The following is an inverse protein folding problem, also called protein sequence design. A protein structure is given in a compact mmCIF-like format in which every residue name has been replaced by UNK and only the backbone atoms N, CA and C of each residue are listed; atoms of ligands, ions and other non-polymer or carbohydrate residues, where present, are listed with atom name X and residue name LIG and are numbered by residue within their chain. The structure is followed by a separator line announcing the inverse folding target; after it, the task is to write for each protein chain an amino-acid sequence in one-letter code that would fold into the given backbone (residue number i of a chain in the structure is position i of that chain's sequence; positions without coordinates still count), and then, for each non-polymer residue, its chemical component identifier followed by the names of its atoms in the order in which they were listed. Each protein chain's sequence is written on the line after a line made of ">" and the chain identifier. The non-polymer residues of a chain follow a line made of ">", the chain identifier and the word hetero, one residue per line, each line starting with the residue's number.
data_IF_006548516946
#
_entry.id   IF_006548516946
#
_cell.length_a   1.000
_cell.length_b   1.000
_cell.length_c   1.000
_cell.angle_alpha   90.00
_cell.angle_beta   90.00
_cell.angle_gamma   90.00
#
_symmetry.space_group_name_H-M   'P 1'
#
loop_
_entity.id
_entity.type
_entity.pdbx_description
1 polymer ?
#
# COMPACT_ATOMS: atom_id res chain seq x y z
N UNK A 1 -18.17 -19.75 -2.98
CA UNK A 1 -17.11 -18.88 -2.07
C UNK A 1 -17.51 -17.69 -1.67
N UNK A 2 -18.71 -17.26 -2.10
CA UNK A 2 -19.51 -16.27 -1.27
C UNK A 2 -20.06 -16.89 -0.10
N UNK A 3 -20.21 -18.54 0.24
CA UNK A 3 -20.86 -19.01 0.51
C UNK A 3 -19.91 -19.26 2.02
N UNK A 4 -18.74 -19.44 1.81
CA UNK A 4 -17.79 -19.54 2.62
C UNK A 4 -17.53 -18.29 3.61
N UNK A 5 -17.75 -17.46 3.45
CA UNK A 5 -17.97 -15.92 4.49
C UNK A 5 -18.56 -15.58 5.15
N UNK A 6 -20.04 -16.00 4.34
CA UNK A 6 -21.28 -15.99 5.31
C UNK A 6 -21.04 -17.42 6.27
N UNK A 7 -20.40 -18.32 6.21
CA UNK A 7 -19.92 -19.42 6.94
C UNK A 7 -19.79 -19.06 8.73
N UNK A 8 -20.40 -19.09 9.59
CA UNK A 8 -20.11 -18.49 11.03
C UNK A 8 -18.29 -19.12 11.33
N UNK A 9 -18.34 -20.23 10.69
CA UNK A 9 -16.82 -20.99 11.14
C UNK A 9 -15.52 -20.01 10.32
N UNK A 10 -15.76 -19.06 9.44
CA UNK A 10 -15.21 -17.81 8.73
C UNK A 10 -14.50 -16.71 9.59
N UNK A 11 -16.10 -17.13 10.40
CA UNK A 11 -16.44 -15.07 11.40
C UNK A 11 -15.09 -15.96 12.71
N UNK A 12 -15.80 -16.89 13.15
CA UNK A 12 -14.75 -17.53 14.65
C UNK A 12 -13.32 -17.93 14.27
N UNK A 13 -12.58 -17.92 13.06
CA UNK A 13 -11.44 -18.49 12.51
C UNK A 13 -10.75 -16.80 12.68
N UNK A 14 -11.51 -15.79 12.35
CA UNK A 14 -10.86 -14.03 12.08
C UNK A 14 -11.14 -14.08 13.65
N UNK A 15 -11.84 -14.11 14.17
CA UNK A 15 -11.90 -13.82 15.99
C UNK A 15 -10.72 -14.52 16.75
N UNK A 16 -10.69 -15.81 16.41
CA UNK A 16 -9.87 -16.49 17.09
C UNK A 16 -8.30 -16.25 16.59
N UNK A 17 -8.48 -15.77 15.01
CA UNK A 17 -7.06 -15.64 14.76
C UNK A 17 -6.81 -14.06 16.00
N UNK A 18 -7.66 -13.05 15.69
CA UNK A 18 -6.94 -11.88 16.35
C UNK A 18 -6.85 -11.75 18.16
N UNK A 19 -7.81 -12.66 18.63
CA UNK A 19 -7.71 -13.20 19.82
C UNK A 19 -5.80 -13.59 20.14
N UNK A 20 -5.90 -14.64 19.69
CA UNK A 20 -4.48 -15.32 19.56
C UNK A 20 -3.35 -14.43 19.41
N UNK A 21 -3.20 -13.44 18.09
CA UNK A 21 -2.41 -12.16 17.74
C UNK A 21 -2.38 -11.45 19.36
N UNK A 22 -3.29 -11.08 19.60
CA UNK A 22 -3.39 -10.25 20.79
C UNK A 22 -3.18 -10.54 21.96
N UNK A 23 -3.06 -11.87 22.52
CA UNK A 23 -2.51 -12.96 23.36
C UNK A 23 -1.07 -13.10 23.47
N UNK A 24 -0.69 -13.35 22.39
CA UNK A 24 0.95 -13.33 21.49
C UNK A 24 1.55 -11.90 21.55
N UNK A 25 0.82 -10.89 21.87
CA UNK A 25 0.91 -9.40 21.87
C UNK A 25 1.11 -9.02 23.46
N UNK A 26 0.17 -9.37 24.14
CA UNK A 26 0.49 -9.31 25.71
C UNK A 26 1.80 -9.84 26.54
N UNK A 27 1.75 -11.00 25.85
CA UNK A 27 2.92 -11.99 26.19
C UNK A 27 4.12 -11.87 25.55
N UNK A 28 4.39 -11.30 24.56
CA UNK A 28 5.98 -10.80 24.13
C UNK A 28 6.13 -8.66 24.16
N UNK A 29 5.16 -8.36 24.23
CA UNK A 29 5.28 -6.85 24.20
C UNK A 29 5.52 -6.51 22.50
N UNK A 30 5.47 -7.55 22.01
CA UNK A 30 5.96 -6.83 20.35
C UNK A 30 4.69 -6.68 19.40
N UNK A 31 4.60 -5.48 18.93
CA UNK A 31 3.89 -4.85 17.97
C UNK A 31 3.66 -5.95 16.63
N UNK A 32 4.77 -6.71 16.43
CA UNK A 32 4.30 -7.52 15.00
C UNK A 32 3.20 -8.47 14.87
N UNK A 33 2.88 -8.98 15.93
CA UNK A 33 1.78 -9.77 16.50
C UNK A 33 0.53 -9.27 16.30
N UNK A 34 0.53 -7.97 16.41
CA UNK A 34 -0.84 -7.16 16.38
C UNK A 34 -1.05 -7.20 14.43
N UNK A 35 -0.01 -6.83 13.56
CA UNK A 35 -0.52 -6.38 12.43
C UNK A 35 -0.45 -7.87 12.09
N UNK A 36 -0.20 -9.52 12.67
CA UNK A 36 -0.75 -10.17 11.25
C UNK A 36 -2.02 -10.67 11.56
N UNK A 37 -3.56 -10.74 11.93
CA UNK A 37 -4.52 -10.75 11.58
C UNK A 37 -4.92 -9.92 10.93
N UNK A 38 -4.46 -8.46 10.47
CA UNK A 38 -4.68 -7.95 9.67
C UNK A 38 -4.41 -7.94 7.95
N UNK A 39 -2.61 -8.61 8.58
CA UNK A 39 -2.29 -8.97 7.14
C UNK A 39 -3.29 -10.68 6.39
N UNK A 40 -3.47 -11.35 7.43
CA UNK A 40 -4.45 -12.55 6.32
C UNK A 40 -5.94 -12.12 6.22
N UNK A 41 -6.79 -10.94 7.48
CA UNK A 41 -7.87 -10.75 7.04
C UNK A 41 -7.94 -10.04 5.07
N UNK A 42 -6.59 -9.34 5.11
CA UNK A 42 -6.51 -8.75 4.18
C UNK A 42 -6.01 -9.29 2.54
N UNK A 43 -5.24 -10.37 2.82
CA UNK A 43 -5.01 -11.89 1.72
C UNK A 43 -6.22 -12.27 1.61
N UNK A 44 -7.38 -12.60 2.69
CA UNK A 44 -8.38 -13.26 2.47
C UNK A 44 -9.14 -12.50 1.55
N UNK A 45 -9.28 -11.66 1.76
CA UNK A 45 -10.31 -10.30 0.97
C UNK A 45 -10.10 -10.03 -0.39
N UNK A 46 -8.69 -10.15 -0.95
CA UNK A 46 -7.78 -9.77 -2.23
C UNK A 46 -8.46 -11.19 -3.18
N UNK A 47 -8.52 -12.24 -2.64
CA UNK A 47 -9.10 -13.49 -2.77
C UNK A 47 -10.60 -13.49 -3.69
N UNK A 48 -10.96 -12.60 -2.39
CA UNK A 48 -12.75 -12.18 -2.49
C UNK A 48 -13.18 -10.81 -3.45
N UNK A 49 -12.57 -10.37 -3.22
CA UNK A 49 -12.38 -8.69 -3.46
C UNK A 49 -11.32 -7.91 -3.62
N UNK A 50 -10.46 -7.86 -4.68
CA UNK A 50 -9.71 -7.44 -4.72
C UNK A 50 -9.81 -5.82 -5.00
N UNK A 51 -10.87 -5.80 -5.71
CA UNK A 51 -11.08 -4.12 -5.67
C UNK A 51 -11.91 -3.37 -4.49
N UNK A 52 -12.12 -3.88 -3.17
CA UNK A 52 -12.58 -3.44 -2.02
C UNK A 52 -11.26 -3.15 -1.66
N UNK A 53 -10.07 -4.24 -1.67
CA UNK A 53 -8.94 -3.95 -1.14
C UNK A 53 -7.71 -2.95 -1.70
N UNK A 54 -8.35 -2.30 -3.10
CA UNK A 54 -7.38 -1.74 -3.70
C UNK A 54 -7.83 -0.20 -3.10
N UNK A 55 -9.30 -0.14 -2.74
CA UNK A 55 -9.79 0.86 -2.12
C UNK A 55 -9.11 1.14 -0.62
N UNK A 56 -8.93 0.13 -0.25
CA UNK A 56 -8.37 0.33 1.28
C UNK A 56 -6.96 1.02 0.99
N UNK A 57 -6.19 0.27 0.07
CA UNK A 57 -4.79 1.19 -0.33
C UNK A 57 -5.17 2.20 -0.29
N UNK A 58 -5.85 2.71 -1.45
CA UNK A 58 -5.53 4.14 -1.11
C UNK A 58 -6.18 5.12 -0.07
N UNK A 59 -6.94 4.27 0.82
CA UNK A 59 -7.28 5.19 2.43
C UNK A 59 -5.96 5.06 2.92
N UNK A 60 -5.09 4.06 2.71
CA UNK A 60 -4.15 3.72 4.02
C UNK A 60 -2.54 4.26 2.94
N UNK A 61 -2.60 4.84 2.15
CA UNK A 61 -1.60 5.79 2.00
C UNK A 61 -1.01 6.69 2.80
N UNK A 62 -2.08 7.73 2.92
CA UNK A 62 -1.50 8.95 3.54
C UNK A 62 -1.60 9.15 4.99
N UNK A 63 -1.86 8.16 5.57
CA UNK A 63 -1.57 7.18 6.84
C UNK A 63 -0.41 6.43 7.20
N UNK A 64 -0.07 6.06 5.72
CA UNK A 64 1.59 5.27 6.19
C UNK A 64 2.70 5.86 6.62
N UNK A 65 3.36 4.93 7.56
CA UNK A 65 4.63 5.26 8.37
C UNK A 65 5.63 4.56 7.71
N UNK A 66 6.72 4.76 8.06
CA UNK A 66 8.41 4.53 7.77
C UNK A 66 8.48 3.71 8.83
N UNK A 67 8.78 2.68 8.58
CA UNK A 67 9.18 1.71 9.85
C UNK A 67 10.95 1.40 9.26
N UNK A 68 12.07 1.29 10.19
CA UNK A 68 13.11 1.58 9.79
C UNK A 68 13.42 -0.32 10.40
N UNK A 69 14.15 -0.75 9.76
CA UNK A 69 15.21 -2.15 10.40
C UNK A 69 16.61 -2.28 10.15
N UNK A 70 17.34 -3.29 10.88
CA UNK A 70 18.53 -3.32 10.99
C UNK A 70 19.74 -1.99 10.80
N UNK A 71 19.11 -2.07 12.00
CA UNK A 71 20.00 -0.20 12.52
C UNK A 71 20.07 0.36 11.06
N UNK A 72 18.79 1.26 11.15
CA UNK A 72 18.27 2.40 10.00
C UNK A 72 18.59 2.07 8.40
N UNK A 73 19.20 1.14 8.39
CA UNK A 73 19.90 -0.11 7.02
C UNK A 73 18.53 -0.19 5.84
N UNK A 74 17.15 -0.02 6.11
CA UNK A 74 16.35 -0.61 5.90
C UNK A 74 14.97 -0.11 6.23
N UNK A 75 14.51 0.15 5.34
CA UNK A 75 13.02 1.03 5.28
C UNK A 75 12.13 0.64 4.97
N UNK A 76 10.82 0.57 5.23
CA UNK A 76 9.53 -0.02 4.31
C UNK A 76 8.70 1.04 4.97
N UNK A 77 7.08 1.07 3.87
CA UNK A 77 6.46 2.15 4.52
C UNK A 77 5.49 0.77 4.73
N UNK A 78 4.38 1.03 6.06
CA UNK A 78 3.76 0.49 6.15
C UNK A 78 2.10 1.01 6.35
N UNK A 79 0.77 0.78 6.25
CA UNK A 79 0.68 -0.91 5.58
C UNK A 79 0.85 -0.75 3.85
N UNK A 80 0.63 0.44 3.43
CA UNK A 80 0.82 0.99 1.87
C UNK A 80 2.15 -0.38 0.79
N UNK A 81 3.04 -0.28 1.31
CA UNK A 81 4.54 -1.33 1.06
C UNK A 81 4.03 -2.42 0.95
N UNK A 82 3.15 -3.11 1.77
CA UNK A 82 3.27 -4.52 1.68
C UNK A 82 2.01 -5.09 0.92
N UNK A 83 1.08 -4.09 0.88
CA UNK A 83 -0.46 -4.04 0.31
C UNK A 83 -0.06 -4.13 -0.95
N UNK A 84 0.72 -3.03 -1.51
CA UNK A 84 1.70 -3.24 -3.35
C UNK A 84 2.30 -4.30 -3.22
N UNK A 85 2.92 -5.12 -2.87
CA UNK A 85 3.56 -6.05 -3.25
C UNK A 85 2.39 -7.44 -3.21
N UNK A 86 1.81 -7.42 -2.43
CA UNK A 86 0.12 -8.41 -2.70
C UNK A 86 -0.71 -8.04 -4.03
N UNK A 87 -0.12 -6.61 -4.55
CA UNK A 87 -1.23 -6.06 -5.47
C UNK A 87 -0.02 -6.45 -6.80
N UNK A 88 0.70 -6.25 -6.58
CA UNK A 88 2.04 -6.74 -7.84
C UNK A 88 1.68 -8.15 -8.23
N UNK A 89 1.70 -9.24 -7.29
CA UNK A 89 0.59 -10.94 -7.44
C UNK A 89 -0.24 -10.46 -8.30
N UNK A 90 -1.25 -9.71 -7.71
CA UNK A 90 -2.67 -9.86 -8.34
C UNK A 90 -2.31 -9.37 -9.59
N UNK A 91 -1.84 -8.20 -9.93
CA UNK A 91 -1.49 -7.62 -11.58
C UNK A 91 -0.90 -9.16 -12.41
N UNK A 92 0.05 -9.28 -11.78
CA UNK A 92 0.56 -10.39 -13.07
C UNK A 92 -0.57 -11.40 -12.49
N UNK A 93 -0.98 -12.04 -11.95
CA UNK A 93 -2.12 -13.40 -11.65
C UNK A 93 -3.08 -12.34 -13.45
N UNK A 94 -3.47 -11.20 -13.03
CA UNK A 94 -4.93 -10.93 -13.99
C UNK A 94 -4.25 -10.81 -15.30
N UNK A 95 -2.87 -10.24 -15.54
CA UNK A 95 -2.05 -10.33 -17.00
C UNK A 95 -1.38 -11.76 -17.66
N UNK A 96 -1.73 -13.07 -16.76
CA UNK A 96 -1.57 -14.25 -17.19
C UNK A 96 -3.10 -14.79 -17.75
N UNK A 97 -3.89 -14.61 -16.58
CA UNK A 97 -5.08 -14.91 -17.16
C UNK A 97 -6.21 -14.40 -17.79
N UNK A 98 -5.66 -13.11 -18.74
CA UNK A 98 -6.51 -12.47 -19.81
C UNK A 98 -5.93 -12.09 -20.91
N UNK A 99 -6.55 -12.53 -21.50
CA UNK A 99 -5.46 -12.45 -22.60
C UNK A 99 -5.72 -11.14 -24.20
N UNK A 100 -6.70 -10.04 -23.41
CA UNK A 100 -6.60 -8.82 -24.04
C UNK A 100 -6.80 -8.09 -22.53
N UNK A 101 -5.19 -7.87 -21.75
CA UNK A 101 -5.41 -7.38 -20.75
C UNK A 101 -5.07 -6.05 -20.53
N UNK A 102 -4.60 -5.00 -21.53
CA UNK A 102 -4.85 -3.87 -21.41
C UNK A 102 -5.28 -3.15 -22.78
N UNK A 103 -6.28 -2.17 -22.66
CA UNK A 103 -6.70 -1.95 -23.60
C UNK A 103 -6.09 -0.86 -24.61
N UNK A 104 -6.14 -1.07 -25.95
CA UNK A 104 -5.67 -0.34 -26.79
C UNK A 104 -5.58 1.24 -26.61
N UNK A 105 -5.90 2.42 -25.76
CA UNK A 105 -6.78 3.37 -26.03
C UNK A 105 -5.25 3.62 -24.78
N UNK A 106 -4.92 2.84 -23.88
CA UNK A 106 -3.64 2.65 -22.85
C UNK A 106 -2.72 3.27 -23.76
N UNK A 107 -2.46 2.41 -24.51
CA UNK A 107 -0.84 2.14 -25.71
C UNK A 107 -0.71 3.60 -26.36
N UNK A 108 -1.93 4.46 -26.68
CA UNK A 108 -2.39 5.68 -27.70
C UNK A 108 -1.45 6.37 -26.71
N UNK A 109 -1.87 6.16 -25.24
CA UNK A 109 -1.36 7.19 -24.27
C UNK A 109 0.03 7.71 -24.78
N UNK A 110 0.80 9.03 -25.15
CA UNK A 110 1.82 9.01 -24.89
C UNK A 110 2.67 9.55 -23.75
N UNK A 111 1.93 9.37 -22.32
CA UNK A 111 2.06 9.38 -20.84
C UNK A 111 2.74 7.32 -20.46
N UNK A 112 2.03 6.66 -21.02
CA UNK A 112 1.95 5.39 -20.80
C UNK A 112 3.02 5.03 -21.58
N UNK A 113 3.28 4.84 -22.66
CA UNK A 113 4.47 4.79 -23.50
C UNK A 113 5.40 5.15 -22.72
N UNK A 114 5.64 6.50 -22.60
CA UNK A 114 6.70 7.06 -21.79
C UNK A 114 7.11 6.75 -20.62
N UNK A 115 6.10 6.11 -19.25
CA UNK A 115 6.55 5.43 -18.61
C UNK A 115 7.36 4.03 -19.09
N UNK A 116 6.66 3.41 -19.41
CA UNK A 116 6.90 1.74 -20.03
C UNK A 116 8.52 2.31 -20.49
N UNK A 117 8.66 2.88 -21.74
CA UNK A 117 10.02 3.33 -21.70
C UNK A 117 11.33 3.59 -20.98
N UNK A 118 10.74 4.39 -19.82
CA UNK A 118 11.60 4.61 -19.08
C UNK A 118 11.67 3.51 -18.00
N UNK A 119 10.79 2.45 -17.38
CA UNK A 119 10.86 1.24 -16.67
C UNK A 119 11.53 0.19 -17.62
N UNK A 120 11.81 0.52 -18.97
CA UNK A 120 12.61 -0.61 -19.43
C UNK A 120 13.92 0.25 -19.44
N UNK A 121 14.36 1.18 -19.71
CA UNK A 121 15.94 1.94 -19.38
C UNK A 121 15.93 1.47 -17.95
N UNK A 122 15.34 1.67 -16.68
CA UNK A 122 15.56 1.30 -15.79
C UNK A 122 15.74 0.01 -15.81
N UNK A 123 15.57 -0.97 -16.32
CA UNK A 123 15.98 -2.53 -15.87
C UNK A 123 17.65 -2.39 -16.83
N UNK A 124 17.90 -1.80 -17.82
CA UNK A 124 19.16 -1.30 -18.33
C UNK A 124 20.16 -1.03 -17.39
N UNK A 125 19.92 0.39 -16.96
CA UNK A 125 20.69 1.19 -15.75
C UNK A 125 21.07 0.17 -14.83
N UNK A 126 19.78 -0.83 -14.12
CA UNK A 126 19.87 -1.99 -13.01
C UNK A 126 20.97 -3.01 -13.37
N UNK A 127 20.82 -3.54 -14.85
CA UNK A 127 22.37 -4.47 -15.13
C UNK A 127 23.41 -4.01 -15.37
N UNK A 128 24.13 -2.41 -15.60
CA UNK A 128 24.88 -1.79 -15.53
C UNK A 128 25.73 -1.60 -14.12
N UNK A 129 24.70 -1.59 -13.31
CA UNK A 129 25.28 -1.06 -11.86
C UNK A 129 26.56 -1.62 -11.26
N UNK A 130 27.03 -0.88 -10.57
CA UNK A 130 28.21 -1.12 -9.71
C UNK A 130 27.57 -1.69 -7.90
N UNK A 131 26.32 -0.98 -7.93
CA UNK A 131 25.62 -1.66 -6.54
C UNK A 131 24.76 -2.34 -6.97
N UNK A 132 24.79 -3.61 -7.76
CA UNK A 132 23.42 -4.18 -8.14
C UNK A 132 22.49 -4.22 -6.87
N UNK A 133 23.09 -4.75 -5.55
CA UNK A 133 22.15 -5.48 -4.32
C UNK A 133 21.04 -3.92 -4.69
N UNK A 134 21.58 -2.61 -4.17
CA UNK A 134 20.50 -1.50 -4.22
C UNK A 134 19.92 -1.03 -5.15
N UNK A 135 20.22 -1.77 -6.70
CA UNK A 135 19.65 -0.81 -7.64
C UNK A 135 18.89 -2.11 -7.76
N UNK A 136 18.26 -3.81 -7.62
CA UNK A 136 17.60 -4.20 -7.77
C UNK A 136 16.28 -3.63 -6.68
N UNK A 137 16.39 -3.66 -5.22
CA UNK A 137 15.77 -2.96 -4.39
C UNK A 137 14.65 -1.82 -4.44
N UNK A 138 15.76 -0.69 -5.65
CA UNK A 138 15.20 0.30 -6.16
C UNK A 138 14.05 -0.08 -7.57
N UNK A 139 14.86 -1.54 -8.16
CA UNK A 139 13.94 -2.00 -9.53
C UNK A 139 12.58 -2.69 -8.75
N UNK A 140 13.02 -3.63 -7.96
CA UNK A 140 11.62 -3.97 -7.68
C UNK A 140 10.31 -3.13 -6.67
N UNK A 141 11.34 -2.02 -5.98
CA UNK A 141 10.66 -0.74 -5.83
C UNK A 141 9.35 -0.24 -6.79
N UNK A 142 10.33 0.26 -8.04
CA UNK A 142 9.47 0.92 -8.73
C UNK A 142 8.27 -0.34 -9.40
N UNK A 143 8.67 -1.49 -9.93
CA UNK A 143 7.69 -2.02 -10.28
C UNK A 143 6.42 -2.16 -9.38
N UNK A 144 6.11 -2.69 -7.75
CA UNK A 144 4.75 -2.85 -7.04
C UNK A 144 4.25 -1.67 -6.95
N UNK A 145 4.80 -0.56 -7.34
CA UNK A 145 4.72 0.51 -7.49
C UNK A 145 3.45 1.19 -9.16
N UNK A 146 4.44 0.89 -10.06
CA UNK A 146 3.71 0.84 -11.02
C UNK A 146 2.86 -0.19 -11.76
N UNK A 147 2.67 -1.08 -10.87
CA UNK A 147 1.68 -2.30 -11.07
C UNK A 147 0.14 -1.71 -10.28
N UNK A 148 0.46 -0.89 -8.86
CA UNK A 148 -0.37 -0.59 -7.92
C UNK A 148 -0.88 0.47 -8.79
N UNK A 149 -0.43 1.89 -9.41
CA UNK A 149 -0.81 3.17 -9.46
C UNK A 149 -1.02 3.44 -11.02
N UNK A 150 -0.41 2.24 -11.88
CA UNK A 150 -0.80 2.71 -13.52
C UNK A 150 -1.46 1.53 -13.61
N UNK A 151 -1.09 0.29 -13.70
CA UNK A 151 -1.89 -0.82 -14.53
C UNK A 151 -2.74 -1.13 -13.58
N UNK A 152 -3.02 -1.52 -12.54
CA UNK A 152 -4.33 -1.99 -11.99
C UNK A 152 -5.83 -0.35 -12.20
N UNK A 153 -5.42 0.65 -12.17
CA UNK A 153 -6.22 1.88 -12.62
C UNK A 153 -6.74 1.53 -13.49
N UNK A 154 -6.43 1.20 -14.45
CA UNK A 154 -7.23 0.48 -15.78
C UNK A 154 -8.42 -0.32 -15.55
N UNK A 155 -8.50 -0.93 -14.32
CA UNK A 155 -9.50 -2.01 -14.23
C UNK A 155 -10.62 -1.39 -13.10
N UNK A 156 -9.71 -0.56 -12.27
CA UNK A 156 -10.88 -0.24 -11.23
C UNK A 156 -11.32 0.87 -11.29
N UNK A 157 -10.37 2.13 -12.16
CA UNK A 157 -11.44 3.28 -12.55
C UNK A 157 -12.12 3.14 -13.81
N UNK A 158 -13.52 2.68 -14.02
CA UNK A 158 -14.03 2.89 -14.86
C UNK A 158 -15.21 3.81 -15.35
N UNK A 159 -15.49 4.61 -14.27
CA UNK A 159 -16.89 5.67 -14.12
C UNK A 159 -15.97 6.87 -13.11
N UNK A 160 -16.65 8.07 -13.23
CA UNK A 160 -16.46 9.50 -12.81
C UNK A 160 -17.06 9.03 -11.32
N UNK A 161 -17.63 8.12 -10.70
CA UNK A 161 -17.49 8.10 -9.28
C UNK A 161 -16.66 7.20 -8.78
N UNK A 162 -15.75 6.49 -9.52
CA UNK A 162 -14.99 5.86 -8.79
C UNK A 162 -13.52 6.74 -8.68
N UNK A 163 -13.36 7.59 -9.75
CA UNK A 163 -12.15 9.05 -9.01
C UNK A 163 -12.76 9.67 -8.11
N UNK A 164 -13.75 9.90 -7.82
CA UNK A 164 -14.23 10.65 -6.76
C UNK A 164 -14.48 9.79 -5.51
N UNK A 165 -14.41 9.00 -5.36
CA UNK A 165 -14.26 7.48 -4.43
C UNK A 165 -12.89 7.50 -3.97
N UNK A 166 -11.83 7.57 -5.34
CA UNK A 166 -10.33 7.50 -5.06
C UNK A 166 -10.07 8.89 -3.78
N UNK A 167 -10.51 9.87 -5.07
CA UNK A 167 -9.84 11.39 -4.00
C UNK A 167 -10.78 11.37 -2.87
N UNK A 168 -11.77 11.18 -2.27
CA UNK A 168 -12.25 11.21 -1.20
C UNK A 168 -11.37 10.27 -0.08
N UNK A 169 -11.57 9.24 -0.39
CA UNK A 169 -10.36 7.62 0.35
C UNK A 169 -9.06 8.47 0.54
N UNK A 170 -8.21 9.03 -0.02
CA UNK A 170 -6.83 9.80 -0.31
C UNK A 170 -7.26 10.98 0.61
N UNK A 171 -8.07 12.00 0.34
CA UNK A 171 -8.60 13.20 1.30
C UNK A 171 -8.60 13.13 2.46
N UNK A 172 -9.72 12.35 2.99
CA UNK A 172 -9.93 11.73 4.70
C UNK A 172 -8.83 11.43 5.52
N UNK A 173 -8.15 10.62 4.73
CA UNK A 173 -6.61 10.53 6.27
C UNK A 173 -6.06 11.54 5.95
N UNK A 174 -6.20 11.84 4.93
CA UNK A 174 -5.00 13.34 4.65
C UNK A 174 -4.99 14.25 5.75
N UNK A 175 -6.32 14.69 5.83
CA UNK A 175 -7.20 15.61 6.36
C UNK A 175 -7.18 15.06 7.88
N UNK A 176 -7.31 14.49 7.82
CA UNK A 176 -7.14 13.73 9.82
C UNK A 176 -5.82 13.93 10.20
N UNK A 177 -4.90 13.26 9.75
CA UNK A 177 -3.13 13.88 9.93
C UNK A 177 -2.81 15.43 9.77
N UNK A 178 -3.15 15.94 9.20
CA UNK A 178 -2.98 17.51 8.96
C UNK A 178 -3.85 17.90 10.21
N UNK A 179 -4.82 17.87 10.74
CA UNK A 179 -5.74 18.01 11.85
C UNK A 179 -4.84 17.49 12.84
N UNK A 180 -4.69 16.36 13.18
CA UNK A 180 -3.71 15.60 14.41
C UNK A 180 -2.26 16.62 14.51
N UNK A 181 -1.76 17.30 13.55
CA UNK A 181 -0.84 17.79 13.62
C UNK A 181 -0.60 19.50 14.00
N UNK A 182 -1.96 20.05 13.01
CA UNK A 182 -2.02 21.54 13.69
C UNK A 182 -2.59 21.06 15.12
N UNK A 183 -3.24 20.13 15.70
CA UNK A 183 -3.87 20.32 17.05
C UNK A 183 -2.84 19.88 18.28
N UNK A 184 -1.36 18.89 17.75
CA UNK A 184 -0.38 19.10 18.01
C UNK A 184 0.38 20.57 18.39
N UNK A 185 0.61 21.07 17.06
CA UNK A 185 1.57 22.10 16.74
C UNK A 185 0.76 23.20 17.56
N UNK A 186 -0.70 23.66 17.87
CA UNK A 186 -1.01 24.37 18.42
C UNK A 186 -0.95 24.37 20.15
N UNK A 187 -0.97 23.00 20.62
CA UNK A 187 -0.19 22.93 21.94
C UNK A 187 1.16 23.31 22.35
N UNK A 188 1.76 23.38 21.06
CA UNK A 188 3.39 23.79 21.36
C UNK A 188 3.18 25.47 20.89
N UNK A 189 2.58 25.89 20.83
CA UNK A 189 2.39 27.58 21.02
C UNK A 189 2.35 27.89 19.29
N UNK A 190 2.35 26.84 18.20
CA UNK A 190 2.94 27.11 17.19
C UNK A 190 4.22 27.37 16.71
N UNK A 191 5.12 27.18 18.04
CA UNK A 191 6.16 27.33 17.29
C UNK A 191 7.17 26.95 16.24
N UNK A 192 7.83 27.46 15.31
CA UNK A 192 8.29 27.04 14.14
C UNK A 192 9.30 26.38 14.44
N UNK A 193 10.03 26.55 15.35
CA UNK A 193 11.17 25.68 16.16
C UNK A 193 10.83 24.14 16.58
N UNK A 194 9.67 24.20 16.67
CA UNK A 194 9.04 23.05 17.22
C UNK A 194 8.35 22.06 16.32
N UNK A 195 8.05 22.62 15.32
CA UNK A 195 7.06 22.24 13.63
C UNK A 195 7.49 20.37 13.56
N UNK A 196 8.83 19.74 14.18
CA UNK A 196 8.96 18.60 13.57
C UNK A 196 8.19 17.88 14.74
N UNK A 197 8.42 18.38 15.95
CA UNK A 197 7.68 17.53 17.09
C UNK A 197 6.26 17.50 16.77
N UNK A 198 5.42 18.30 16.18
CA UNK A 198 4.27 18.32 15.88
C UNK A 198 3.90 17.33 15.10
N UNK A 199 4.76 17.30 13.90
CA UNK A 199 4.60 15.60 12.78
C UNK A 199 4.92 14.60 13.51
N UNK A 200 5.96 14.75 14.24
CA UNK A 200 6.28 13.44 15.01
C UNK A 200 6.37 12.29 14.06
N UNK A 201 5.90 11.08 14.08
CA UNK A 201 6.09 9.80 13.24
C UNK A 201 4.99 9.75 12.65
N UNK A 202 4.31 10.85 11.91
CA UNK A 202 3.10 10.87 10.90
C UNK A 202 3.71 10.67 9.52
N UNK A 203 4.72 11.37 9.59
CA UNK A 203 5.44 12.22 8.49
C UNK A 203 7.15 11.90 8.70
N UNK A 204 7.76 11.36 8.35
CA UNK A 204 9.48 11.33 7.95
C UNK A 204 9.42 12.58 6.97
N UNK A 205 10.70 13.01 7.55
CA UNK A 205 11.39 13.82 6.66
C UNK A 205 12.62 13.92 6.20
#
# INVERSE_FOLDING_TARGET
>A
MYELLHSRWAHWFCIGSILLCTALYAYTGNYFFLGFPFAVCFLAGLVIDWKFCYWLLLFSIPASVQLFFLNDSLSTSVPDEPMMWAFLLVTIALLLTRSRTIPAWWWRNPIAVILVLQYLWLIIAVIFSHELVFSLKFLAAKSWFLASFVILPIWIFQTKKDYKKAFLLMLIPLVATMLIINARHALLNFSFRKVEKAIGDLYYN
#
